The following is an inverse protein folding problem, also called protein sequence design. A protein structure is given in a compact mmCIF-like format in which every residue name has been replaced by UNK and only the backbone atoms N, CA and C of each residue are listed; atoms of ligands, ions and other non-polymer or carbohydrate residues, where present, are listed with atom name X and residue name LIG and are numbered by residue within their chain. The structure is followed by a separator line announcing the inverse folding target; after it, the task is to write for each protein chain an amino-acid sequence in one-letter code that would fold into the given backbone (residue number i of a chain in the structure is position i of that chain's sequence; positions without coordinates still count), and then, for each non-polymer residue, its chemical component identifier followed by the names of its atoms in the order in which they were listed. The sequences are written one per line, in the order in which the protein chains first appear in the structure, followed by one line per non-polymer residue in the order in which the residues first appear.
data_IF_071176702517
#
_entry.id   IF_071176702517
#
_cell.length_a   1.000
_cell.length_b   1.000
_cell.length_c   1.000
_cell.angle_alpha   90.00
_cell.angle_beta   90.00
_cell.angle_gamma   90.00
#
_symmetry.space_group_name_H-M   'P 1'
#
loop_
_entity.id
_entity.type
_entity.pdbx_description
1 polymer ?
#
# COMPACT_ATOMS: atom_id res chain seq x y z
N UNK A 1 -11.86 -22.38 -28.77
CA UNK A 1 -10.38 -22.48 -28.20
C UNK A 1 -9.61 -21.85 -29.48
N UNK A 2 -8.21 -20.95 -28.65
CA UNK A 2 -7.79 -19.93 -29.00
C UNK A 2 -6.76 -21.14 -30.04
N UNK A 3 -6.19 -20.78 -31.29
CA UNK A 3 -5.32 -21.63 -31.97
C UNK A 3 -3.88 -21.19 -31.95
N UNK A 4 -3.09 -21.42 -31.11
CA UNK A 4 -2.07 -20.70 -31.40
C UNK A 4 -1.01 -21.20 -32.10
N UNK A 5 -0.04 -20.63 -33.23
CA UNK A 5 1.01 -20.95 -33.93
C UNK A 5 2.29 -21.08 -33.07
N UNK A 6 2.84 -21.82 -32.64
CA UNK A 6 3.75 -22.20 -31.94
C UNK A 6 4.96 -21.58 -33.18
N UNK A 7 5.98 -21.30 -32.86
CA UNK A 7 7.36 -21.69 -33.60
C UNK A 7 8.42 -22.86 -32.83
N UNK A 8 8.68 -23.71 -33.30
CA UNK A 8 9.18 -24.88 -32.93
C UNK A 8 10.29 -24.71 -31.34
N UNK A 9 10.89 -23.48 -31.45
CA UNK A 9 12.20 -22.69 -30.51
C UNK A 9 10.47 -22.93 -29.34
N UNK A 10 9.91 -21.98 -29.17
CA UNK A 10 8.68 -21.52 -28.04
C UNK A 10 8.09 -22.87 -27.91
N UNK A 11 7.85 -23.94 -29.22
CA UNK A 11 7.02 -25.18 -28.08
C UNK A 11 8.16 -25.98 -27.67
N UNK A 12 9.57 -25.83 -27.60
CA UNK A 12 10.28 -26.37 -26.60
C UNK A 12 10.28 -25.74 -25.24
N UNK A 13 10.30 -24.27 -25.03
CA UNK A 13 10.01 -23.90 -23.98
C UNK A 13 8.64 -24.13 -23.48
N UNK A 14 7.36 -24.16 -24.07
CA UNK A 14 6.19 -24.80 -23.57
C UNK A 14 6.43 -26.38 -22.89
N UNK A 15 7.01 -27.10 -23.58
CA UNK A 15 6.91 -28.71 -23.26
C UNK A 15 8.18 -28.27 -21.44
N UNK A 16 8.73 -27.55 -21.80
CA UNK A 16 9.96 -27.83 -20.62
C UNK A 16 9.42 -26.91 -18.71
N UNK A 17 8.32 -26.02 -19.64
CA UNK A 17 8.13 -25.50 -18.42
C UNK A 17 6.47 -26.38 -17.35
N UNK A 18 5.87 -26.77 -18.80
CA UNK A 18 4.91 -27.69 -18.45
C UNK A 18 5.58 -29.05 -17.58
N UNK A 19 6.69 -29.83 -18.31
CA UNK A 19 7.15 -30.60 -17.29
C UNK A 19 7.82 -29.92 -15.98
N UNK A 20 8.51 -29.12 -15.54
CA UNK A 20 9.25 -28.96 -14.64
C UNK A 20 7.99 -28.18 -13.94
N UNK A 21 6.51 -27.71 -14.00
CA UNK A 21 5.36 -27.03 -13.09
C UNK A 21 4.83 -28.31 -13.10
N UNK A 22 4.07 -28.84 -13.44
CA UNK A 22 3.13 -30.04 -13.44
C UNK A 22 2.16 -29.63 -13.53
N UNK A 23 2.13 -28.48 -14.90
CA UNK A 23 0.66 -27.74 -15.18
C UNK A 23 0.07 -28.23 -15.96
N UNK A 24 -1.14 -27.82 -16.73
CA UNK A 24 -1.32 -27.72 -17.91
C UNK A 24 -1.11 -26.52 -18.75
N UNK A 25 -1.07 -26.45 -20.06
CA UNK A 25 -1.18 -25.52 -20.91
C UNK A 25 -2.55 -24.58 -20.69
N UNK A 26 -3.45 -24.67 -20.46
CA UNK A 26 -4.66 -24.09 -20.22
C UNK A 26 -4.72 -23.19 -18.88
N UNK A 27 -4.32 -23.72 -17.83
CA UNK A 27 -3.85 -22.56 -16.51
C UNK A 27 -2.15 -22.20 -17.09
N UNK A 28 -0.91 -22.62 -17.54
CA UNK A 28 0.17 -21.71 -17.49
C UNK A 28 -0.81 -20.74 -18.47
N UNK A 29 -1.52 -20.62 -19.27
CA UNK A 29 -1.98 -19.47 -20.24
C UNK A 29 -2.71 -18.75 -19.18
N UNK A 30 -4.06 -19.03 -18.98
CA UNK A 30 -4.15 -18.31 -17.94
C UNK A 30 -3.43 -17.63 -17.20
N UNK A 31 -2.45 -17.91 -16.33
CA UNK A 31 -1.61 -17.71 -15.40
C UNK A 31 -0.57 -16.10 -15.98
N UNK A 32 0.20 -16.55 -17.45
CA UNK A 32 0.88 -15.62 -18.09
C UNK A 32 0.00 -14.43 -18.67
N UNK A 33 -1.05 -14.92 -19.46
CA UNK A 33 -2.16 -13.55 -19.24
C UNK A 33 -2.04 -12.68 -18.38
N UNK A 34 -2.86 -13.54 -17.32
CA UNK A 34 -2.75 -12.27 -16.14
C UNK A 34 -1.13 -11.90 -15.44
N UNK A 35 -0.30 -12.23 -15.31
CA UNK A 35 0.48 -11.55 -15.37
C UNK A 35 0.91 -10.10 -16.21
N UNK A 36 0.85 -10.96 -17.34
CA UNK A 36 1.35 -9.98 -18.16
C UNK A 36 0.41 -8.49 -18.41
N UNK A 37 -1.21 -8.71 -18.46
CA UNK A 37 -1.96 -7.49 -18.05
C UNK A 37 -2.05 -7.13 -16.75
N UNK A 38 -1.43 -7.37 -15.70
CA UNK A 38 -1.17 -6.55 -14.66
C UNK A 38 0.22 -5.80 -14.84
N UNK A 39 1.08 -6.51 -15.70
CA UNK A 39 2.39 -5.93 -16.03
C UNK A 39 1.95 -4.30 -16.92
N UNK A 40 1.20 -5.12 -17.67
CA UNK A 40 0.35 -3.43 -18.44
C UNK A 40 -0.07 -2.23 -17.72
N UNK A 41 -0.48 -2.75 -16.39
CA UNK A 41 -1.38 -1.77 -15.65
C UNK A 41 -0.22 -1.10 -15.25
N UNK A 42 -0.70 0.54 -15.02
CA UNK A 42 0.00 1.44 -14.80
C UNK A 42 0.63 1.44 -13.08
N UNK A 43 1.66 1.59 -12.95
CA UNK A 43 1.84 1.18 -11.78
C UNK A 43 1.04 2.19 -10.50
N UNK A 44 0.22 2.05 -9.99
CA UNK A 44 -0.95 2.65 -9.08
C UNK A 44 0.23 3.86 -8.23
N UNK A 45 -0.10 5.07 -7.85
CA UNK A 45 1.10 5.89 -7.19
C UNK A 45 0.34 5.10 -5.28
N UNK A 46 0.81 5.74 -4.54
CA UNK A 46 0.51 5.40 -3.20
C UNK A 46 -1.20 6.08 -2.95
N UNK A 47 -0.96 7.07 -3.90
CA UNK A 47 -2.46 7.86 -3.41
C UNK A 47 -3.31 7.16 -4.05
N UNK A 48 -3.40 7.11 -5.38
CA UNK A 48 -4.27 5.93 -5.67
C UNK A 48 -4.46 4.21 -5.32
N UNK A 49 -3.48 3.65 -4.60
CA UNK A 49 -3.59 2.92 -3.78
C UNK A 49 -4.17 2.93 -2.66
N UNK A 50 -4.51 4.19 -2.26
CA UNK A 50 -5.79 4.52 -1.24
C UNK A 50 -6.80 5.45 -1.16
N UNK A 51 -7.49 5.03 -3.00
CA UNK A 51 -8.42 5.26 -3.06
C UNK A 51 -8.49 7.35 -3.74
N UNK A 52 -7.25 7.56 -4.28
CA UNK A 52 -7.25 9.38 -4.20
C UNK A 52 -6.22 9.66 -3.28
N UNK A 53 -6.32 11.46 -3.24
CA UNK A 53 -5.72 12.26 -2.18
C UNK A 53 -7.13 12.48 -1.16
N UNK A 54 -6.90 12.42 0.15
CA UNK A 54 -7.97 12.65 1.35
C UNK A 54 -8.82 13.90 0.83
N UNK A 55 -9.93 14.34 0.73
CA UNK A 55 -10.82 15.06 0.30
C UNK A 55 -10.72 16.65 1.88
N UNK A 56 -10.41 15.76 2.75
CA UNK A 56 -10.34 16.99 3.73
C UNK A 56 -8.64 17.15 4.39
N UNK A 57 -7.68 16.96 3.97
CA UNK A 57 -6.38 16.64 4.22
C UNK A 57 -6.49 18.14 4.87
N UNK A 58 -6.34 17.75 6.17
CA UNK A 58 -5.80 19.01 7.41
C UNK A 58 -6.40 20.33 7.74
N UNK A 59 -7.86 20.05 6.93
CA UNK A 59 -8.70 21.48 7.12
C UNK A 59 -9.13 21.65 8.18
N UNK A 60 -9.16 21.03 9.20
CA UNK A 60 -9.39 21.48 10.80
C UNK A 60 -7.96 22.00 11.32
N UNK A 61 -7.02 21.69 10.55
CA UNK A 61 -5.57 21.73 11.28
C UNK A 61 -5.12 23.37 11.44
N UNK A 62 -5.01 23.64 12.59
CA UNK A 62 -4.30 24.85 12.75
C UNK A 62 -3.20 25.41 11.30
N UNK A 63 -3.35 26.09 10.78
CA UNK A 63 -1.81 26.37 9.89
C UNK A 63 -0.42 25.99 10.37
N UNK A 64 -0.28 26.66 11.76
CA UNK A 64 0.67 26.65 12.52
C UNK A 64 1.14 25.30 13.36
N UNK A 65 0.31 23.68 13.54
CA UNK A 65 0.86 22.84 13.74
C UNK A 65 1.61 21.97 12.88
N UNK A 66 1.46 22.28 11.51
CA UNK A 66 2.42 21.60 10.91
C UNK A 66 4.36 21.84 11.25
N UNK A 67 4.53 23.31 11.95
CA UNK A 67 5.98 23.49 12.49
C UNK A 67 5.94 22.39 13.77
N UNK A 68 7.16 22.35 13.81
CA UNK A 68 7.77 21.21 14.45
C UNK A 68 7.87 22.50 16.12
N UNK A 69 7.94 23.68 15.98
CA UNK A 69 8.26 24.18 17.44
C UNK A 69 6.81 24.52 17.92
N UNK A 70 5.62 24.69 17.31
CA UNK A 70 4.38 24.89 17.71
C UNK A 70 4.20 23.44 18.02
N UNK A 71 4.26 22.14 17.87
CA UNK A 71 4.10 20.83 18.52
C UNK A 71 4.57 20.55 19.54
N UNK A 72 5.83 21.64 19.61
CA UNK A 72 6.80 21.44 20.80
C UNK A 72 5.73 21.70 22.43
N UNK A 73 5.48 22.74 21.86
CA UNK A 73 4.99 23.67 22.58
C UNK A 73 3.55 23.61 22.78
N UNK A 74 2.44 22.91 22.15
CA UNK A 74 0.87 22.27 22.39
C UNK A 74 1.50 20.60 23.77
N UNK A 75 2.65 19.87 23.30
CA UNK A 75 2.81 18.78 23.90
C UNK A 75 3.36 19.22 25.48
N UNK A 76 4.17 19.99 25.70
CA UNK A 76 4.58 20.76 26.98
C UNK A 76 3.61 21.23 27.98
N UNK A 77 2.69 21.86 27.07
CA UNK A 77 1.52 22.36 27.81
C UNK A 77 0.30 21.38 28.30
N UNK A 78 0.26 20.14 27.37
CA UNK A 78 -0.42 18.95 27.62
C UNK A 78 0.36 18.17 29.28
N UNK A 79 1.22 17.99 28.55
CA UNK A 79 2.64 17.15 30.19
C UNK A 79 2.26 17.95 30.98
N UNK A 80 2.75 19.56 31.07
CA UNK A 80 2.49 20.34 32.26
C UNK A 80 1.14 20.24 33.25
N UNK A 81 -0.29 20.59 32.75
CA UNK A 81 -1.23 20.29 32.97
C UNK A 81 -2.18 19.00 33.62
N UNK A 82 -1.31 17.96 32.82
CA UNK A 82 -1.39 16.19 33.49
C UNK A 82 -0.57 16.45 34.94
N UNK A 83 0.55 16.67 34.69
CA UNK A 83 1.15 16.43 36.09
C UNK A 83 0.43 17.20 37.19
N UNK A 84 -0.08 18.46 36.79
CA UNK A 84 -0.83 19.29 38.11
C UNK A 84 -2.13 18.23 38.32
N UNK A 85 -2.94 18.19 37.57
CA UNK A 85 -4.06 17.18 37.47
C UNK A 85 -3.72 15.84 38.50
N UNK A 86 -2.46 15.31 38.15
CA UNK A 86 -1.95 14.26 39.15
C UNK A 86 -1.66 14.69 40.86
N UNK A 87 -1.22 15.92 40.52
CA UNK A 87 -0.77 16.45 41.93
C UNK A 87 -2.10 16.78 43.15
N UNK A 88 -3.13 17.57 42.07
CA UNK A 88 -4.35 17.62 42.21
C UNK A 88 -4.99 16.39 42.66
N UNK A 89 -4.88 15.66 42.25
CA UNK A 89 -5.80 14.05 42.22
C UNK A 89 -5.05 13.37 43.99
N UNK A 90 -3.59 13.54 43.83
CA UNK A 90 -3.06 13.10 45.20
C UNK A 90 -3.21 13.35 46.52
N UNK A 91 -3.22 15.20 46.41
CA UNK A 91 -3.58 15.66 47.46
C UNK A 91 -5.06 15.92 48.39
N UNK A 92 -5.54 15.27 47.46
CA UNK A 92 -7.39 15.14 47.59
C UNK A 92 -7.56 13.50 47.78
N UNK A 93 -6.40 12.86 48.37
CA UNK A 93 -6.80 11.45 48.51
C UNK A 93 -5.85 11.28 49.83
#
# INVERSE_FOLDING_TARGET
MLNLQLDPTTESYLVDILAKEKTTTDELLKRLLYQHWLSLQPRKTLVERRGGHPQHLLEDAPADLSLRENRKRVVAEYIAKRHQEMKERNEKS
#
